data_IF_172414821147
#
_entry.id   IF_172414821147
#
_cell.length_a   1.000
_cell.length_b   1.000
_cell.length_c   1.000
_cell.angle_alpha   90.00
_cell.angle_beta   90.00
_cell.angle_gamma   90.00
#
_symmetry.space_group_name_H-M   'P 1'
#
loop_
_entity.id
_entity.type
_entity.pdbx_description
1 polymer ?
#
# COMPACT_ATOMS: atom_id res chain seq x y z
N UNK A 1 -7.88 -21.90 8.37
CA UNK A 1 -6.42 -21.19 7.55
C UNK A 1 -6.74 -19.75 8.30
N UNK A 2 -5.54 -19.64 8.84
CA UNK A 2 -4.84 -18.21 9.21
C UNK A 2 -4.25 -17.60 8.61
N UNK A 3 -5.06 -16.02 8.61
CA UNK A 3 -4.46 -15.24 7.54
C UNK A 3 -3.04 -14.42 8.76
N UNK A 4 -2.08 -15.25 9.11
CA UNK A 4 -0.54 -14.93 9.52
C UNK A 4 -0.36 -13.40 9.38
N UNK A 5 -0.82 -12.29 9.77
CA UNK A 5 -0.60 -11.13 9.26
C UNK A 5 0.52 -10.44 11.13
N UNK A 6 0.33 -10.70 11.97
CA UNK A 6 1.13 -10.26 13.40
C UNK A 6 0.25 -11.10 14.60
N UNK A 7 1.03 -11.98 14.69
CA UNK A 7 0.64 -12.68 16.33
C UNK A 7 -0.23 -12.06 17.22
N UNK A 8 0.61 -10.96 17.45
CA UNK A 8 0.94 -10.25 18.78
C UNK A 8 0.85 -8.23 18.87
N UNK A 9 -0.17 -8.42 17.39
CA UNK A 9 -0.28 -6.65 17.70
C UNK A 9 -1.85 -6.36 18.67
N UNK A 10 -1.48 -6.02 19.48
CA UNK A 10 -1.77 -5.48 20.50
C UNK A 10 -3.21 -4.36 20.16
N UNK A 11 -4.39 -4.73 20.67
CA UNK A 11 -5.72 -3.95 20.05
C UNK A 11 -6.01 -2.54 20.31
N UNK A 12 -4.72 -2.05 20.29
CA UNK A 12 -4.60 -0.44 20.16
C UNK A 12 -4.15 -0.56 18.43
N UNK A 13 -2.84 -0.83 18.21
CA UNK A 13 -2.09 -1.52 16.94
C UNK A 13 -3.21 -1.69 15.94
N UNK A 14 -3.92 -2.60 16.25
CA UNK A 14 -4.95 -3.29 15.26
C UNK A 14 -6.20 -2.36 15.13
N UNK A 15 -6.47 -1.60 16.08
CA UNK A 15 -7.62 -0.22 15.43
C UNK A 15 -7.22 0.51 14.96
N UNK A 16 -5.37 0.91 14.72
CA UNK A 16 -4.91 1.97 13.97
C UNK A 16 -4.98 1.11 12.61
N UNK A 17 -4.34 0.08 12.96
CA UNK A 17 -4.63 -0.76 11.30
C UNK A 17 -5.68 -0.73 10.53
N UNK A 18 -6.85 -1.40 11.36
CA UNK A 18 -8.09 -1.17 10.63
C UNK A 18 -8.36 0.54 10.52
N UNK A 19 -8.60 1.92 11.37
CA UNK A 19 -8.88 3.12 10.59
C UNK A 19 -8.02 3.59 9.65
N UNK A 20 -6.61 3.13 9.33
CA UNK A 20 -5.86 3.12 8.57
C UNK A 20 -6.37 2.34 7.00
N UNK A 21 -6.70 1.00 6.66
CA UNK A 21 -7.37 0.47 6.20
C UNK A 21 -8.84 1.13 5.19
N UNK A 22 -9.78 1.69 6.45
CA UNK A 22 -11.06 2.22 6.43
C UNK A 22 -11.09 3.54 5.73
N UNK A 23 -9.76 4.57 6.11
CA UNK A 23 -9.41 5.43 5.77
C UNK A 23 -8.67 5.38 3.74
N UNK A 24 -7.99 4.36 4.04
CA UNK A 24 -7.44 4.11 2.51
C UNK A 24 -8.44 3.70 1.45
N UNK A 25 -9.88 2.70 1.99
CA UNK A 25 -10.66 2.45 1.27
C UNK A 25 -11.71 3.63 0.94
N UNK A 26 -11.61 4.45 1.72
CA UNK A 26 -12.65 5.59 1.68
C UNK A 26 -12.20 6.84 0.61
N UNK A 27 -10.73 7.14 0.59
CA UNK A 27 -9.52 7.51 -0.40
C UNK A 27 -9.41 6.77 -2.04
N UNK A 28 -10.01 6.03 -1.98
CA UNK A 28 -10.11 4.66 -3.14
C UNK A 28 -11.15 4.55 -3.62
N UNK A 29 -12.32 4.29 -2.76
CA UNK A 29 -14.12 4.14 -3.43
C UNK A 29 -14.32 5.17 -4.02
N UNK A 30 -14.47 6.59 -3.26
CA UNK A 30 -15.01 7.63 -3.66
C UNK A 30 -14.70 8.57 -4.69
N UNK A 31 -12.72 8.30 -5.03
CA UNK A 31 -12.66 9.08 -6.64
C UNK A 31 -12.56 8.39 -7.61
N UNK A 32 -12.75 6.90 -7.22
CA UNK A 32 -12.94 5.92 -8.20
C UNK A 32 -15.02 5.81 -8.58
N UNK A 33 -15.66 5.99 -8.02
CA UNK A 33 -16.94 6.39 -7.95
C UNK A 33 -17.30 7.30 -8.75
N UNK A 34 -16.40 8.85 -8.36
CA UNK A 34 -16.67 10.46 -8.92
C UNK A 34 -16.21 9.83 -10.18
N UNK A 35 -15.05 9.21 -10.70
CA UNK A 35 -14.66 9.27 -12.27
C UNK A 35 -15.56 8.34 -12.79
N UNK A 36 -15.62 6.94 -12.37
CA UNK A 36 -16.54 6.00 -12.82
C UNK A 36 -17.77 6.72 -13.79
N UNK A 37 -18.54 7.72 -12.63
CA UNK A 37 -19.83 8.58 -12.86
C UNK A 37 -19.49 9.70 -13.75
N UNK A 38 -18.29 10.24 -13.73
CA UNK A 38 -17.97 11.26 -14.63
C UNK A 38 -17.69 10.84 -16.42
N UNK A 39 -16.94 10.18 -16.38
CA UNK A 39 -16.55 9.59 -17.52
C UNK A 39 -16.41 8.95 -17.77
N UNK A 40 -17.58 7.30 -17.57
CA UNK A 40 -17.93 5.97 -17.91
C UNK A 40 -17.26 5.15 -17.54
N UNK A 41 -15.41 5.68 -17.27
CA UNK A 41 -14.57 4.34 -17.16
C UNK A 41 -14.98 3.72 -16.11
N UNK A 42 -14.53 1.86 -16.81
CA UNK A 42 -14.51 0.79 -15.95
C UNK A 42 -13.74 0.40 -14.99
N UNK A 43 -14.41 0.26 -13.65
CA UNK A 43 -13.80 -0.05 -12.50
C UNK A 43 -12.53 -0.96 -12.65
N UNK A 44 -12.58 -1.84 -13.27
CA UNK A 44 -11.40 -2.25 -13.53
C UNK A 44 -10.34 -1.44 -14.09
N UNK A 45 -10.17 -0.29 -14.98
CA UNK A 45 -9.49 0.64 -15.68
C UNK A 45 -8.52 1.53 -14.43
N UNK A 46 -9.59 1.99 -13.67
CA UNK A 46 -9.33 2.18 -12.74
C UNK A 46 -8.28 1.82 -10.99
N UNK A 47 -8.65 0.44 -11.23
CA UNK A 47 -7.30 -0.64 -10.04
C UNK A 47 -6.70 -0.55 -11.21
N UNK A 48 -6.20 -0.65 -12.63
CA UNK A 48 -5.77 -1.52 -13.10
C UNK A 48 -4.12 0.30 -13.07
N UNK A 49 -4.83 1.23 -12.96
CA UNK A 49 -3.98 3.01 -13.43
C UNK A 49 -3.54 2.81 -11.61
N UNK A 50 -4.17 2.16 -10.67
CA UNK A 50 -3.52 2.62 -9.09
C UNK A 50 -2.54 1.43 -9.05
N UNK A 51 -1.91 0.05 -10.10
CA UNK A 51 -1.55 -0.62 -8.99
C UNK A 51 0.03 -0.29 -9.12
N UNK A 52 0.79 0.85 -10.39
CA UNK A 52 1.52 1.34 -10.83
C UNK A 52 2.27 2.56 -9.80
N UNK A 53 1.11 2.90 -9.42
CA UNK A 53 1.19 4.06 -8.06
C UNK A 53 1.60 3.47 -6.72
N UNK A 54 0.42 2.35 -6.63
CA UNK A 54 0.98 1.49 -5.00
C UNK A 54 2.14 0.83 -5.73
N UNK A 55 2.71 0.96 -6.00
CA UNK A 55 3.95 -0.36 -6.52
C UNK A 55 5.11 0.79 -6.46
N UNK A 56 4.78 2.13 -6.77
CA UNK A 56 6.18 3.39 -6.93
C UNK A 56 5.83 3.46 -5.33
N UNK A 57 5.05 3.74 -4.51
CA UNK A 57 5.13 4.18 -2.97
C UNK A 57 5.53 2.99 -2.37
N UNK A 58 5.61 1.60 -2.62
CA UNK A 58 6.23 0.59 -2.29
C UNK A 58 7.73 0.45 -2.46
N UNK A 59 7.97 0.61 -3.45
CA UNK A 59 9.57 0.69 -4.20
C UNK A 59 10.16 1.64 -2.76
N UNK A 60 9.54 2.64 -3.50
CA UNK A 60 10.11 4.14 -2.60
C UNK A 60 10.06 3.76 -1.14
N UNK A 61 9.43 3.29 -0.60
CA UNK A 61 9.43 3.10 1.11
C UNK A 61 10.72 1.90 0.86
N UNK A 62 10.50 0.66 -0.06
CA UNK A 62 11.66 -0.25 0.61
C UNK A 62 12.89 0.38 0.12
N UNK A 63 13.40 1.28 -0.67
CA UNK A 63 14.24 1.69 -0.84
C UNK A 63 15.02 2.82 0.54
N UNK A 64 13.88 3.38 0.89
CA UNK A 64 14.17 4.17 2.22
C UNK A 64 14.70 3.68 2.97
N UNK A 65 13.91 2.52 3.38
CA UNK A 65 14.32 1.16 4.75
C UNK A 65 15.26 0.14 4.19
N UNK A 66 15.83 0.16 2.99
CA UNK A 66 17.18 -0.68 2.74
C UNK A 66 18.19 0.09 2.86
N UNK A 67 18.85 -0.70 4.23
CA UNK A 67 20.54 -0.41 4.57
C UNK A 67 21.00 -0.12 3.33
N UNK A 68 21.80 0.57 3.19
CA UNK A 68 23.22 0.01 2.00
C UNK A 68 24.31 -0.60 2.31
N UNK A 69 24.58 -1.78 2.04
CA UNK A 69 24.89 -2.73 1.44
C UNK A 69 26.57 -2.49 1.67
N UNK A 70 26.88 -2.40 2.85
CA UNK A 70 28.78 -1.71 2.82
C UNK A 70 29.26 -3.42 2.02
N UNK A 71 29.66 -2.52 0.96
CA UNK A 71 30.85 -3.97 0.31
C UNK A 71 32.08 -4.08 0.48
N UNK A 72 31.44 -4.98 1.77
CA UNK A 72 33.20 -5.54 2.47
C UNK A 72 33.98 -6.33 1.71
N UNK A 73 34.07 -6.65 0.26
CA UNK A 73 34.97 -7.68 -0.42
C UNK A 73 35.40 -6.20 -1.18
N UNK A 74 35.58 -4.85 -1.07
CA UNK A 74 37.19 -3.84 -1.44
C UNK A 74 37.58 -2.88 -0.57
N UNK A 75 37.99 -4.12 0.15
CA UNK A 75 39.18 -3.64 1.05
C UNK A 75 40.41 -4.53 1.89
N UNK A 76 41.30 -4.97 0.85
CA UNK A 76 42.83 -6.07 1.94
C UNK A 76 42.40 -7.67 1.60
#
# INVERSE_FOLDING_TARGET
MSLGVFPNADPFSQMILLGAYLVFAFLYIFPARVIQVRHGYNAWILLVGFIPAIGAIALFWAFATSEPKLNSEVSA
#
